data_IF_854496330674
#
_entry.id   IF_854496330674
#
_cell.length_a   1.000
_cell.length_b   1.000
_cell.length_c   1.000
_cell.angle_alpha   90.00
_cell.angle_beta   90.00
_cell.angle_gamma   90.00
#
_symmetry.space_group_name_H-M   'P 1'
#
loop_
_entity.id
_entity.type
_entity.pdbx_description
1 polymer ?
#
# COMPACT_ATOMS: atom_id res chain seq x y z
N UNK A 1 -49.11 0.13 -30.93
CA UNK A 1 -48.80 1.58 -30.45
C UNK A 1 -48.36 2.27 -29.23
N UNK A 2 -47.71 0.98 -28.73
CA UNK A 2 -47.79 1.30 -27.06
C UNK A 2 -46.07 1.75 -26.81
N UNK A 3 -45.37 1.17 -27.66
CA UNK A 3 -43.90 1.83 -27.35
C UNK A 3 -43.37 3.15 -27.35
N UNK A 4 -43.97 3.82 -28.32
CA UNK A 4 -43.71 5.35 -28.47
C UNK A 4 -43.86 6.15 -27.48
N UNK A 5 -45.18 5.62 -26.61
CA UNK A 5 -45.42 6.78 -25.61
C UNK A 5 -44.64 6.70 -24.07
N UNK A 6 -44.61 5.22 -23.82
CA UNK A 6 -43.61 4.53 -23.06
C UNK A 6 -41.71 5.05 -22.86
N UNK A 7 -41.25 5.34 -24.13
CA UNK A 7 -40.10 6.12 -24.55
C UNK A 7 -40.00 7.53 -23.93
N UNK A 8 -41.23 8.12 -24.41
CA UNK A 8 -41.50 9.58 -24.61
C UNK A 8 -41.42 9.86 -22.51
N UNK A 9 -41.90 8.88 -21.24
CA UNK A 9 -41.93 9.13 -20.84
C UNK A 9 -40.93 8.75 -19.75
N UNK A 10 -40.49 7.97 -20.32
CA UNK A 10 -38.94 7.34 -19.64
C UNK A 10 -37.53 8.84 -20.02
N UNK A 11 -38.04 8.97 -21.42
CA UNK A 11 -36.93 10.07 -21.54
C UNK A 11 -36.93 11.26 -21.06
N UNK A 12 -38.53 11.43 -19.89
CA UNK A 12 -38.77 12.78 -19.47
C UNK A 12 -37.82 12.67 -18.25
N UNK A 13 -38.12 11.35 -17.61
CA UNK A 13 -37.71 11.30 -16.07
C UNK A 13 -36.11 10.90 -16.14
N UNK A 14 -35.19 10.57 -17.28
CA UNK A 14 -33.79 10.66 -17.83
C UNK A 14 -33.61 12.36 -17.56
N UNK A 15 -34.26 12.92 -18.69
CA UNK A 15 -33.96 15.03 -18.31
C UNK A 15 -34.10 14.95 -17.26
N UNK A 16 -34.95 14.95 -16.35
CA UNK A 16 -34.97 15.43 -14.63
C UNK A 16 -34.03 14.53 -14.14
N UNK A 17 -33.96 13.32 -14.23
CA UNK A 17 -32.35 13.32 -13.51
C UNK A 17 -30.93 14.22 -14.08
N UNK A 18 -30.82 14.19 -15.16
CA UNK A 18 -29.54 14.72 -15.76
C UNK A 18 -29.76 16.31 -15.03
N UNK A 19 -30.98 16.87 -15.31
CA UNK A 19 -30.63 18.77 -15.06
C UNK A 19 -30.55 18.37 -13.25
N UNK A 20 -31.16 17.14 -12.41
CA UNK A 20 -30.53 17.38 -11.51
C UNK A 20 -29.26 16.87 -10.73
N UNK A 21 -28.49 16.13 -11.59
CA UNK A 21 -26.88 16.18 -11.82
C UNK A 21 -26.18 17.19 -12.07
N UNK A 22 -26.83 17.70 -12.99
CA UNK A 22 -26.14 19.25 -13.96
C UNK A 22 -26.38 19.82 -12.47
N UNK A 23 -27.30 19.94 -12.16
CA UNK A 23 -27.59 21.22 -10.80
C UNK A 23 -26.77 21.07 -9.68
N UNK A 24 -26.42 19.67 -9.13
CA UNK A 24 -25.64 19.38 -8.26
C UNK A 24 -24.32 19.73 -8.38
N UNK A 25 -23.60 18.89 -9.69
CA UNK A 25 -22.08 20.07 -9.87
C UNK A 25 -22.31 21.13 -10.11
N UNK A 26 -22.39 21.90 -10.58
CA UNK A 26 -22.96 22.72 -10.56
C UNK A 26 -22.96 24.01 -8.98
N UNK A 27 -23.45 23.55 -8.18
CA UNK A 27 -23.53 24.13 -7.08
C UNK A 27 -21.87 23.98 -6.09
N UNK A 28 -21.41 23.17 -6.65
CA UNK A 28 -19.97 23.25 -6.04
C UNK A 28 -19.08 24.36 -6.18
N UNK A 29 -18.83 24.94 -4.81
CA UNK A 29 -17.78 26.28 -5.04
C UNK A 29 -16.79 25.88 -5.91
N UNK A 30 -16.30 27.45 -6.19
CA UNK A 30 -15.35 27.48 -8.15
C UNK A 30 -13.75 27.60 -6.36
N UNK A 31 -13.75 27.20 -5.39
CA UNK A 31 -12.49 27.34 -4.72
C UNK A 31 -11.98 25.56 -4.70
N UNK A 32 -13.60 24.66 -4.02
CA UNK A 32 -13.10 23.30 -3.88
C UNK A 32 -12.77 22.65 -5.89
N UNK A 33 -13.82 23.15 -6.65
CA UNK A 33 -13.29 22.62 -7.95
C UNK A 33 -11.78 22.91 -8.19
N UNK A 34 -11.26 23.81 -8.00
CA UNK A 34 -10.07 24.32 -8.28
C UNK A 34 -8.54 23.60 -7.59
N UNK A 35 -9.41 23.01 -6.44
CA UNK A 35 -8.41 22.22 -5.55
C UNK A 35 -8.23 20.98 -6.56
N UNK A 36 -9.72 20.22 -6.38
CA UNK A 36 -9.63 19.26 -7.85
C UNK A 36 -8.92 19.28 -8.94
N UNK A 37 -9.07 20.27 -9.44
CA UNK A 37 -8.47 20.73 -10.75
C UNK A 37 -7.11 20.51 -10.60
N UNK A 38 -6.36 21.29 -9.80
CA UNK A 38 -4.98 21.51 -9.66
C UNK A 38 -4.06 19.99 -9.44
N UNK A 39 -5.06 19.05 -8.64
CA UNK A 39 -4.70 17.65 -8.40
C UNK A 39 -4.48 16.79 -9.42
N UNK A 40 -5.29 17.03 -10.01
CA UNK A 40 -5.57 16.70 -11.50
C UNK A 40 -4.57 17.08 -12.85
N UNK A 41 -4.34 18.05 -12.58
CA UNK A 41 -2.89 18.45 -13.43
C UNK A 41 -1.47 18.01 -12.94
N UNK A 42 -1.45 17.49 -11.48
CA UNK A 42 -0.24 17.05 -11.14
C UNK A 42 -0.63 15.57 -11.24
N UNK A 43 -1.41 14.88 -11.30
CA UNK A 43 -1.77 13.29 -12.01
C UNK A 43 -1.41 13.57 -13.57
N UNK A 44 -1.85 14.23 -14.47
CA UNK A 44 -1.27 14.11 -15.54
C UNK A 44 0.09 14.76 -15.94
N UNK A 45 0.60 15.77 -15.59
CA UNK A 45 2.01 16.19 -15.51
C UNK A 45 2.50 15.44 -15.37
N UNK A 46 2.70 14.41 -14.27
CA UNK A 46 3.45 13.20 -13.55
C UNK A 46 3.53 11.86 -13.86
N UNK A 47 2.21 11.58 -14.84
CA UNK A 47 1.60 10.64 -15.33
C UNK A 47 1.76 9.62 -13.97
N UNK A 48 0.65 9.85 -12.62
CA UNK A 48 0.09 8.84 -11.72
C UNK A 48 -1.00 8.18 -12.45
N UNK A 49 -1.20 6.79 -11.99
CA UNK A 49 -1.80 5.83 -12.39
C UNK A 49 -2.71 6.11 -11.09
N UNK A 50 -4.05 7.27 -11.22
CA UNK A 50 -5.02 7.10 -10.50
C UNK A 50 -6.45 7.71 -11.96
N UNK A 51 -7.94 7.09 -11.23
CA UNK A 51 -8.93 7.54 -11.89
C UNK A 51 -9.60 8.64 -10.80
N UNK A 52 -9.15 9.86 -11.41
CA UNK A 52 -10.15 10.99 -10.36
C UNK A 52 -11.33 11.15 -11.03
N UNK A 53 -11.96 10.67 -11.99
CA UNK A 53 -13.38 10.75 -12.46
C UNK A 53 -14.02 9.69 -11.95
N UNK A 54 -13.77 8.53 -11.26
CA UNK A 54 -15.00 7.68 -10.37
C UNK A 54 -15.77 8.19 -9.54
N UNK A 55 -15.17 8.99 -9.06
CA UNK A 55 -16.20 9.85 -8.35
C UNK A 55 -15.70 10.87 -7.91
N UNK A 56 -16.54 12.35 -7.79
CA UNK A 56 -16.05 13.76 -7.26
C UNK A 56 -15.66 13.72 -5.88
N UNK A 57 -16.71 12.95 -4.97
CA UNK A 57 -16.33 12.78 -3.74
C UNK A 57 -15.28 12.22 -3.41
N UNK A 58 -14.75 11.23 -3.70
CA UNK A 58 -13.70 10.81 -3.95
C UNK A 58 -11.99 11.45 -4.45
N UNK A 59 -12.31 12.08 -5.42
CA UNK A 59 -11.28 13.03 -6.11
C UNK A 59 -11.11 14.55 -5.26
N UNK A 60 -12.44 14.55 -4.28
CA UNK A 60 -11.96 15.82 -3.25
C UNK A 60 -11.55 15.45 -2.29
N UNK A 61 -11.76 14.44 -1.54
CA UNK A 61 -11.01 13.89 -0.55
C UNK A 61 -9.33 13.53 -0.48
N UNK A 62 -9.28 13.00 -1.49
CA UNK A 62 -7.77 12.89 -2.45
C UNK A 62 -7.23 13.94 -2.49
N UNK A 63 -7.78 14.82 -3.32
CA UNK A 63 -7.19 16.20 -3.49
C UNK A 63 -6.65 17.32 -1.91
N UNK A 64 -7.56 16.87 -1.25
CA UNK A 64 -7.43 17.73 0.08
C UNK A 64 -5.84 17.03 0.85
N UNK A 65 -6.00 15.86 0.93
CA UNK A 65 -5.12 15.28 1.26
C UNK A 65 -3.70 15.55 0.43
N UNK A 66 -3.67 15.17 -1.14
CA UNK A 66 -2.73 15.64 -1.49
C UNK A 66 -1.89 17.15 -1.45
N UNK A 67 -3.11 18.10 -0.98
CA UNK A 67 -2.79 19.35 -1.11
C UNK A 67 -1.82 19.42 0.52
N UNK A 68 -1.84 18.81 1.22
CA UNK A 68 -1.19 18.50 2.07
C UNK A 68 0.22 17.76 1.98
N UNK A 69 0.39 17.14 0.89
CA UNK A 69 1.69 16.62 0.70
C UNK A 69 2.56 17.57 0.67
N UNK A 70 2.23 18.50 -0.71
CA UNK A 70 3.46 19.10 -1.05
C UNK A 70 4.03 18.60 -2.27
N UNK A 71 4.47 17.44 -1.86
CA UNK A 71 5.61 16.42 -2.93
C UNK A 71 4.94 15.45 -3.74
N UNK A 72 5.14 15.48 -5.22
CA UNK A 72 4.44 14.11 -5.81
C UNK A 72 5.25 12.55 -5.55
N UNK A 73 6.30 12.54 -5.08
CA UNK A 73 6.57 11.11 -4.51
C UNK A 73 6.17 10.83 -3.59
N UNK A 74 5.72 12.08 -2.71
CA UNK A 74 4.35 11.77 -1.35
C UNK A 74 3.49 11.00 -2.00
N UNK A 75 3.02 12.10 -2.62
CA UNK A 75 1.54 12.22 -3.73
C UNK A 75 1.57 10.65 -4.20
N UNK A 76 2.38 9.89 -5.26
CA UNK A 76 2.70 8.53 -5.87
C UNK A 76 2.31 7.54 -4.58
N UNK A 77 3.69 7.97 -3.76
CA UNK A 77 3.27 6.42 -2.88
C UNK A 77 1.89 6.62 -1.76
N UNK A 78 1.10 7.92 -1.43
CA UNK A 78 0.03 8.20 -1.06
C UNK A 78 -1.16 6.90 -1.47
N UNK A 79 -0.85 7.97 -3.28
CA UNK A 79 -2.34 6.88 -4.46
C UNK A 79 -1.54 5.41 -4.38
N UNK A 80 -0.19 4.81 -4.42
CA UNK A 80 -0.49 3.77 -4.85
C UNK A 80 -0.85 3.04 -3.08
N UNK A 81 -0.97 3.66 -2.11
CA UNK A 81 -1.74 2.75 -0.52
C UNK A 81 -3.12 2.45 -0.95
N UNK A 82 -3.41 3.77 -1.19
CA UNK A 82 -5.44 4.13 -1.54
C UNK A 82 -5.74 3.28 -2.73
N UNK A 83 -4.79 3.26 -3.80
CA UNK A 83 -6.05 2.99 -4.87
C UNK A 83 -5.25 1.25 -5.18
N UNK A 84 -3.86 1.14 -5.22
CA UNK A 84 -3.81 -0.29 -5.20
C UNK A 84 -3.65 -1.36 -3.87
N UNK A 85 -3.44 -0.85 -2.29
CA UNK A 85 -3.06 -1.90 -1.94
C UNK A 85 -4.73 -1.70 -1.10
N UNK A 86 -5.55 -0.65 -0.84
CA UNK A 86 -6.94 -0.49 -0.97
C UNK A 86 -6.97 0.24 0.62
N UNK A 87 -5.67 0.97 1.03
CA UNK A 87 -5.56 1.43 2.56
C UNK A 87 -5.86 2.74 2.70
N UNK A 88 -6.47 3.11 3.82
CA UNK A 88 -6.54 4.71 3.50
C UNK A 88 -6.17 5.02 5.32
N UNK A 89 -4.77 5.56 4.70
CA UNK A 89 -3.79 6.66 5.43
C UNK A 89 -4.09 7.71 5.62
N UNK A 90 -3.39 8.66 6.65
CA UNK A 90 -3.03 10.23 6.48
C UNK A 90 -2.22 10.65 6.45
N UNK A 91 -2.21 12.00 5.59
CA UNK A 91 -0.73 12.52 5.25
C UNK A 91 0.03 12.20 5.54
N UNK A 92 0.21 12.30 7.25
CA UNK A 92 1.36 12.31 8.09
C UNK A 92 1.70 10.65 7.94
N UNK A 93 1.03 9.76 8.13
CA UNK A 93 1.47 9.09 8.07
C UNK A 93 2.05 7.97 6.73
N UNK A 94 1.52 8.76 6.01
CA UNK A 94 2.32 8.69 4.34
C UNK A 94 3.88 9.25 4.42
N UNK A 95 4.23 10.43 4.82
CA UNK A 95 5.20 10.96 5.40
C UNK A 95 6.22 10.20 6.26
N UNK A 96 5.63 9.69 6.78
CA UNK A 96 6.40 8.59 7.94
C UNK A 96 7.14 7.50 7.30
N UNK A 97 6.19 6.87 6.48
CA UNK A 97 6.68 5.85 5.63
C UNK A 97 7.06 6.16 4.37
N UNK A 98 7.27 7.46 3.98
CA UNK A 98 8.44 7.84 3.11
C UNK A 98 9.81 8.37 3.29
N UNK A 99 9.63 8.96 4.74
CA UNK A 99 10.93 9.22 5.36
C UNK A 99 11.60 7.68 5.57
N UNK A 100 10.99 6.87 6.34
CA UNK A 100 11.65 5.32 6.72
C UNK A 100 12.06 4.38 5.52
N UNK A 101 10.89 4.65 4.39
CA UNK A 101 11.43 4.04 2.93
C UNK A 101 12.81 4.36 2.19
N UNK A 102 13.23 6.13 2.55
CA UNK A 102 14.29 6.83 2.28
C UNK A 102 15.50 6.58 3.19
N UNK A 103 14.85 6.35 4.48
CA UNK A 103 16.51 6.14 4.92
C UNK A 103 16.87 4.88 5.85
N UNK A 104 15.73 3.70 5.72
CA UNK A 104 16.16 2.67 5.95
C UNK A 104 15.93 1.08 4.49
N UNK A 105 15.61 2.32 3.49
CA UNK A 105 15.14 1.15 2.78
C UNK A 105 13.72 0.43 2.51
N UNK A 106 12.97 0.05 3.72
CA UNK A 106 11.82 -0.21 3.95
C UNK A 106 11.11 0.41 4.65
N UNK A 107 10.04 0.46 4.78
CA UNK A 107 8.94 0.99 6.05
C UNK A 107 8.11 -0.07 6.54
N UNK A 108 7.29 -0.20 7.48
CA UNK A 108 6.03 -0.69 7.76
C UNK A 108 4.97 0.01 7.70
N UNK A 109 3.59 -0.20 6.82
CA UNK A 109 2.41 -0.14 7.31
C UNK A 109 1.66 -0.97 7.34
N UNK A 110 0.18 -0.70 8.14
CA UNK A 110 -0.73 -1.72 8.28
C UNK A 110 -0.51 -2.73 7.18
N UNK A 111 -0.82 -3.95 7.53
CA UNK A 111 -0.79 -4.82 6.75
C UNK A 111 0.10 -5.21 5.75
N UNK A 112 0.75 -4.20 5.49
CA UNK A 112 1.98 -4.30 4.21
C UNK A 112 3.69 -3.99 4.90
N UNK A 113 4.09 -4.61 4.18
CA UNK A 113 6.27 -3.73 4.22
C UNK A 113 5.90 -3.24 2.71
N UNK A 114 6.44 -1.56 2.53
CA UNK A 114 7.04 -1.25 1.24
C UNK A 114 8.99 -1.30 1.51
N UNK A 115 9.49 -1.63 0.16
CA UNK A 115 10.81 -1.58 0.51
C UNK A 115 11.30 -1.47 -0.75
N UNK A 116 12.63 -0.79 -1.17
CA UNK A 116 13.38 -0.93 -2.17
C UNK A 116 14.56 -2.05 -2.84
N UNK A 117 15.25 -2.59 -1.57
CA UNK A 117 15.97 -3.19 -1.84
C UNK A 117 15.80 -5.23 -0.86
N UNK A 118 15.62 -6.16 -1.63
CA UNK A 118 15.45 -7.57 -0.91
C UNK A 118 16.55 -7.25 0.19
N UNK A 119 17.84 -7.53 -0.11
CA UNK A 119 19.16 -7.25 0.94
C UNK A 119 18.82 -6.79 2.14
N UNK A 120 17.77 -5.53 1.96
CA UNK A 120 17.56 -4.62 3.69
C UNK A 120 16.48 -5.65 4.33
N UNK A 121 15.58 -6.50 3.49
CA UNK A 121 14.91 -7.45 3.99
C UNK A 121 15.52 -8.22 4.52
N UNK A 122 16.21 -8.98 3.73
CA UNK A 122 16.88 -9.93 4.70
C UNK A 122 17.76 -9.63 5.80
N UNK A 123 18.21 -8.31 6.29
CA UNK A 123 18.74 -7.87 7.04
C UNK A 123 17.46 -7.51 8.41
N UNK A 124 16.64 -7.60 7.88
CA UNK A 124 15.67 -7.30 8.21
C UNK A 124 14.75 -8.57 9.27
N UNK A 125 14.89 -9.50 8.28
CA UNK A 125 14.65 -10.95 8.94
C UNK A 125 15.69 -11.55 9.61
N UNK A 126 16.66 -11.37 9.31
CA UNK A 126 17.93 -12.03 10.26
C UNK A 126 17.95 -11.15 11.71
N UNK A 127 17.69 -10.07 11.60
CA UNK A 127 17.34 -9.63 13.65
C UNK A 127 16.00 -9.77 13.91
N UNK A 128 14.83 -9.77 13.13
CA UNK A 128 13.71 -10.80 13.48
C UNK A 128 14.04 -11.59 14.05
N UNK A 129 14.39 -12.51 12.96
CA UNK A 129 14.94 -14.54 13.72
C UNK A 129 15.76 -14.34 15.02
N UNK A 130 16.84 -13.39 14.92
CA UNK A 130 17.67 -13.56 16.29
C UNK A 130 17.01 -13.38 17.36
N UNK A 131 16.01 -12.58 17.39
CA UNK A 131 14.90 -12.12 18.47
C UNK A 131 14.26 -13.10 18.51
N UNK A 132 13.41 -14.16 17.63
CA UNK A 132 12.47 -15.27 17.56
C UNK A 132 13.37 -16.18 18.54
N UNK A 133 14.16 -16.39 18.44
CA UNK A 133 15.79 -17.66 18.66
C UNK A 133 15.73 -17.18 20.07
N UNK A 134 15.62 -16.12 20.91
CA UNK A 134 16.05 -15.97 22.38
C UNK A 134 14.41 -16.08 23.01
N UNK A 135 13.44 -16.47 22.04
CA UNK A 135 12.05 -16.93 22.86
C UNK A 135 11.42 -18.17 22.40
N UNK A 136 11.68 -18.84 23.89
CA UNK A 136 11.34 -20.61 23.74
C UNK A 136 10.02 -21.00 23.16
N UNK A 137 9.23 -20.47 23.47
CA UNK A 137 7.84 -20.61 22.31
C UNK A 137 7.89 -20.41 20.88
N UNK A 138 8.73 -19.17 20.56
CA UNK A 138 8.47 -19.15 19.19
C UNK A 138 9.75 -19.82 18.28
N UNK A 139 10.43 -20.44 19.15
CA UNK A 139 11.84 -21.42 18.78
C UNK A 139 11.07 -22.82 18.57
N UNK A 140 9.84 -23.34 19.78
CA UNK A 140 8.67 -24.60 19.51
C UNK A 140 8.19 -24.09 18.25
N UNK A 141 8.20 -23.11 17.63
CA UNK A 141 6.88 -23.12 16.07
C UNK A 141 7.59 -22.82 15.16
N UNK A 142 9.08 -22.52 15.33
CA UNK A 142 9.82 -22.78 14.04
C UNK A 142 10.69 -23.99 13.80
N UNK A 143 11.25 -24.94 15.18
CA UNK A 143 11.79 -25.86 14.66
C UNK A 143 10.99 -27.43 14.95
N UNK A 144 10.69 -28.68 14.33
CA UNK A 144 10.06 -29.75 14.94
C UNK A 144 11.11 -30.49 15.85
N UNK A 145 10.51 -31.02 16.53
CA UNK A 145 11.18 -31.93 17.64
C UNK A 145 11.97 -32.81 17.19
N UNK A 146 12.18 -33.36 16.14
CA UNK A 146 13.75 -33.99 15.00
C UNK A 146 14.75 -32.84 15.04
N UNK A 147 14.67 -32.02 14.37
CA UNK A 147 15.30 -30.69 14.29
C UNK A 147 16.14 -30.04 15.97
N UNK A 148 14.92 -29.80 16.88
CA UNK A 148 16.00 -29.38 17.97
C UNK A 148 16.64 -30.66 18.50
N UNK A 149 16.24 -31.79 18.35
CA UNK A 149 17.01 -32.92 19.22
C UNK A 149 18.35 -32.58 18.37
N UNK A 150 18.51 -32.60 17.09
CA UNK A 150 19.46 -32.35 15.93
C UNK A 150 20.58 -31.51 16.39
N UNK A 151 19.62 -30.16 16.60
CA UNK A 151 20.75 -28.81 17.18
C UNK A 151 21.10 -29.67 18.45
N UNK A 152 20.63 -30.01 19.09
CA UNK A 152 20.79 -30.35 20.92
C UNK A 152 22.09 -31.54 20.80
N UNK A 153 22.08 -32.07 19.56
CA UNK A 153 22.86 -33.54 19.45
C UNK A 153 24.17 -33.22 18.80
N UNK A 154 24.35 -32.09 18.40
CA UNK A 154 25.88 -31.41 17.61
C UNK A 154 26.06 -30.26 17.87
N UNK A 155 25.21 -29.88 19.60
CA UNK A 155 25.98 -28.57 19.92
C UNK A 155 25.77 -27.26 19.43
N UNK A 156 24.62 -27.13 18.32
CA UNK A 156 24.95 -26.31 17.58
C UNK A 156 24.42 -24.87 18.28
N UNK A 157 25.31 -24.00 18.22
CA UNK A 157 25.14 -23.15 18.64
C UNK A 157 23.77 -21.73 17.93
N UNK A 158 23.17 -21.04 18.49
CA UNK A 158 22.25 -20.24 18.23
C UNK A 158 22.77 -19.32 16.94
N UNK A 159 23.44 -18.59 16.68
CA UNK A 159 24.19 -18.30 15.36
C UNK A 159 24.34 -19.40 14.55
N UNK A 160 24.74 -20.09 14.53
CA UNK A 160 24.64 -21.68 13.14
C UNK A 160 23.05 -21.85 13.22
N UNK A 161 22.68 -22.18 14.26
CA UNK A 161 20.90 -22.37 14.08
C UNK A 161 19.84 -21.41 13.10
N UNK A 162 20.40 -19.92 13.59
CA UNK A 162 20.27 -18.80 12.47
C UNK A 162 20.43 -18.82 11.11
N UNK A 163 21.74 -19.16 11.22
CA UNK A 163 22.27 -19.40 9.58
C UNK A 163 21.73 -20.38 8.68
N UNK A 164 21.68 -21.74 9.58
CA UNK A 164 20.83 -22.86 8.91
C UNK A 164 19.38 -22.38 8.32
N UNK A 165 18.35 -21.87 9.45
CA UNK A 165 17.13 -21.51 9.33
C UNK A 165 17.22 -20.45 8.22
N UNK A 166 18.01 -19.31 8.09
CA UNK A 166 17.73 -18.38 6.63
C UNK A 166 18.43 -19.10 4.97
N UNK A 167 19.14 -20.18 5.11
CA UNK A 167 19.24 -20.73 4.12
C UNK A 167 18.21 -21.66 3.46
N UNK A 168 17.40 -22.25 4.84
CA UNK A 168 16.61 -23.50 4.43
C UNK A 168 15.22 -22.69 4.16
N UNK A 169 14.91 -21.41 4.63
CA UNK A 169 13.34 -20.67 4.57
C UNK A 169 14.21 -19.22 3.96
N UNK A 170 13.04 -18.38 3.16
CA UNK A 170 13.04 -17.27 2.25
C UNK A 170 12.74 -16.21 3.24
N UNK A 171 13.52 -15.07 3.23
CA UNK A 171 13.55 -14.03 4.75
C UNK A 171 11.79 -13.59 4.98
N UNK A 172 10.71 -13.59 3.33
CA UNK A 172 9.19 -13.34 3.82
C UNK A 172 9.02 -14.13 4.72
N UNK A 173 9.25 -15.81 4.72
CA UNK A 173 8.50 -16.54 5.45
C UNK A 173 9.03 -16.47 7.04
N UNK A 174 10.69 -15.74 7.20
CA UNK A 174 10.80 -15.58 8.67
C UNK A 174 10.53 -14.65 8.97
N UNK A 175 9.78 -13.41 8.10
CA UNK A 175 8.94 -12.27 8.92
C UNK A 175 7.57 -12.31 8.79
N UNK A 176 7.15 -13.72 8.10
CA UNK A 176 5.69 -14.13 8.15
C UNK A 176 4.67 -13.02 7.36
N UNK A 177 5.46 -12.68 6.08
CA UNK A 177 4.98 -12.41 5.32
C UNK A 177 4.79 -12.72 3.61
N UNK A 178 4.35 -12.13 2.81
CA UNK A 178 4.04 -13.00 1.69
C UNK A 178 4.98 -12.78 0.46
N UNK A 179 5.11 -13.77 -0.17
CA UNK A 179 6.72 -12.93 -1.39
C UNK A 179 6.18 -11.70 -2.03
N UNK A 180 6.98 -10.64 -2.22
CA UNK A 180 6.71 -9.62 -2.55
C UNK A 180 6.29 -9.51 -4.11
N UNK A 181 5.93 -8.63 -4.40
CA UNK A 181 5.45 -7.97 -5.63
C UNK A 181 6.09 -6.66 -5.72
N UNK A 182 6.26 -6.78 -7.24
CA UNK A 182 6.07 -5.09 -7.64
C UNK A 182 5.20 -3.99 -7.64
N UNK A 183 4.96 -2.86 -6.87
CA UNK A 183 4.45 -1.81 -6.45
C UNK A 183 4.61 -0.75 -7.23
N UNK A 184 5.29 0.35 -7.52
CA UNK A 184 5.77 0.94 -8.46
C UNK A 184 6.85 1.90 -8.22
N UNK A 185 7.21 2.41 -9.46
CA UNK A 185 8.46 2.83 -9.79
C UNK A 185 8.68 4.30 -9.92
N UNK A 186 9.56 4.93 -8.76
CA UNK A 186 9.51 6.18 -8.49
C UNK A 186 10.24 7.20 -9.55
N UNK A 187 10.11 8.43 -9.45
CA UNK A 187 10.68 9.27 -10.55
C UNK A 187 12.39 9.39 -10.62
N UNK A 188 12.65 8.61 -9.68
CA UNK A 188 14.45 8.11 -9.79
C UNK A 188 14.62 7.26 -10.50
N UNK A 189 13.31 5.94 -11.05
CA UNK A 189 13.91 4.75 -11.39
C UNK A 189 13.91 3.57 -10.63
N UNK A 190 13.99 3.93 -9.40
CA UNK A 190 13.63 2.47 -8.55
C UNK A 190 12.30 2.39 -8.44
N UNK A 191 12.25 1.28 -8.31
CA UNK A 191 11.05 0.30 -7.79
C UNK A 191 11.14 0.10 -6.44
N UNK A 192 9.83 0.04 -6.02
CA UNK A 192 9.31 -0.06 -4.87
C UNK A 192 8.58 -1.11 -4.62
N UNK A 193 8.77 -2.37 -3.73
CA UNK A 193 7.91 -3.65 -3.62
C UNK A 193 7.23 -3.51 -2.68
N UNK A 194 6.40 -4.19 -2.49
CA UNK A 194 5.24 -4.56 -1.67
C UNK A 194 5.11 -6.02 -0.90
N UNK A 195 5.01 -6.18 0.50
CA UNK A 195 4.66 -7.34 0.50
C UNK A 195 3.72 -7.56 1.96
N UNK A 196 2.84 -8.38 1.60
CA UNK A 196 1.38 -8.35 2.62
C UNK A 196 1.92 -9.10 4.19
N UNK A 197 1.43 -8.63 4.70
CA UNK A 197 1.97 -9.12 6.40
C UNK A 197 0.24 -9.94 6.67
N UNK A 198 0.79 -10.81 7.71
CA UNK A 198 -0.32 -12.24 7.81
C UNK A 198 -0.64 -10.87 9.03
N UNK A 199 -0.79 -9.57 9.54
CA UNK A 199 -1.34 -8.90 10.20
C UNK A 199 -2.78 -8.20 9.63
N UNK A 200 -3.78 -8.67 10.72
CA UNK A 200 -5.04 -8.03 10.23
C UNK A 200 -5.60 -6.32 9.89
N UNK A 201 -5.93 -6.21 8.45
CA UNK A 201 -5.85 -4.73 8.44
C UNK A 201 -6.78 -3.96 9.23
#
# INVERSE_FOLDING_TARGET
MSTSNSISIISKFITKEIEHIYQRYNSIPEEEINKVKSFIEILEENNLNFDPYRSYAAAKATAEICAELEDTELIRLYLFILDDLGLDIKAQDTKEAYMNLMEKDYCKIPGYYLYKAEETMKELAKDELDCKLDDTEQVADMFDAEDLANLWVFGTSKQEAAKQYMRDNDWWEILGCEQGEEGYTDSYGDTIYYSLTGEEV
#
